data_IF_193999591981
#
_entry.id   IF_193999591981
#
_cell.length_a   1.000
_cell.length_b   1.000
_cell.length_c   1.000
_cell.angle_alpha   90.00
_cell.angle_beta   90.00
_cell.angle_gamma   90.00
#
_symmetry.space_group_name_H-M   'P 1'
#
loop_
_entity.id
_entity.type
_entity.pdbx_description
1 polymer ?
#
# COMPACT_ATOMS: atom_id res chain seq x y z
N UNK A 1 4.27 12.13 26.33
CA UNK A 1 5.71 11.81 26.10
C UNK A 1 5.55 10.27 26.12
N UNK A 2 5.56 9.90 24.76
CA UNK A 2 5.31 8.26 24.42
C UNK A 2 7.06 7.80 23.84
N UNK A 3 7.70 7.40 24.92
CA UNK A 3 8.46 6.76 24.56
C UNK A 3 8.45 5.31 23.88
N UNK A 4 8.53 5.18 22.28
CA UNK A 4 8.54 3.92 21.42
C UNK A 4 9.97 3.14 22.38
N UNK A 5 9.65 2.15 22.99
CA UNK A 5 10.77 0.92 22.75
C UNK A 5 11.52 0.74 22.03
N UNK A 6 12.44 1.36 21.21
CA UNK A 6 13.11 0.42 20.79
C UNK A 6 13.47 -1.52 21.10
N UNK A 7 13.32 -2.19 20.14
CA UNK A 7 13.38 -3.15 20.50
C UNK A 7 15.17 -3.85 20.52
N UNK A 8 16.04 -4.07 21.67
CA UNK A 8 16.86 -4.91 21.75
C UNK A 8 16.70 -6.25 20.90
N UNK A 9 16.21 -6.04 19.86
CA UNK A 9 16.94 -7.54 19.20
C UNK A 9 18.08 -8.40 19.28
N UNK A 10 17.93 -9.13 19.93
CA UNK A 10 18.71 -10.38 20.49
C UNK A 10 19.42 -11.03 19.48
N UNK A 11 21.09 -10.93 19.33
CA UNK A 11 21.91 -11.38 17.88
C UNK A 11 21.04 -12.80 17.07
N UNK A 12 20.77 -13.36 18.18
CA UNK A 12 20.25 -14.43 17.36
C UNK A 12 18.68 -14.31 16.26
N UNK A 13 18.11 -13.85 16.28
CA UNK A 13 16.85 -13.14 16.16
C UNK A 13 16.99 -12.44 14.74
N UNK A 14 18.61 -11.46 15.13
CA UNK A 14 18.93 -10.66 13.58
C UNK A 14 19.30 -11.57 12.43
N UNK A 15 20.10 -12.40 12.78
CA UNK A 15 20.54 -13.52 12.21
C UNK A 15 19.47 -14.05 11.28
N UNK A 16 18.37 -14.56 11.69
CA UNK A 16 17.38 -15.36 11.67
C UNK A 16 16.66 -14.56 10.69
N UNK A 17 16.42 -13.38 10.95
CA UNK A 17 15.51 -12.45 9.77
C UNK A 17 16.25 -12.34 8.72
N UNK A 18 17.83 -11.58 8.61
CA UNK A 18 18.50 -11.90 7.21
C UNK A 18 18.45 -13.15 6.41
N UNK A 19 18.62 -14.32 7.29
CA UNK A 19 18.59 -15.32 6.33
C UNK A 19 17.44 -15.64 5.74
N UNK A 20 16.03 -15.37 6.58
CA UNK A 20 14.58 -15.10 6.05
C UNK A 20 14.88 -14.29 4.62
N UNK A 21 14.80 -13.40 4.40
CA UNK A 21 15.58 -11.89 4.18
C UNK A 21 16.70 -12.28 2.76
N UNK A 22 17.08 -13.00 2.80
CA UNK A 22 18.25 -13.29 1.67
C UNK A 22 17.79 -13.20 0.26
N UNK A 23 17.51 -12.08 -0.64
CA UNK A 23 17.47 -12.86 -1.98
C UNK A 23 18.11 -13.11 -2.90
N UNK A 24 19.34 -13.67 -2.50
CA UNK A 24 20.40 -14.83 -3.29
C UNK A 24 19.22 -16.46 -3.37
N UNK A 25 18.61 -16.65 -2.49
CA UNK A 25 17.88 -17.89 -2.43
C UNK A 25 16.77 -17.50 -3.12
N UNK A 26 16.61 -18.87 -4.49
CA UNK A 26 15.48 -18.36 -5.76
C UNK A 26 14.15 -18.72 -4.66
N UNK A 27 13.89 -19.61 -3.73
CA UNK A 27 12.52 -19.56 -3.26
C UNK A 27 12.32 -18.11 -2.36
N UNK A 28 13.07 -17.26 -1.51
CA UNK A 28 12.69 -16.39 -1.81
C UNK A 28 11.93 -15.62 -2.38
N UNK A 29 13.00 -15.06 -3.65
CA UNK A 29 12.45 -14.31 -4.71
C UNK A 29 11.14 -14.81 -5.55
N UNK A 30 10.98 -16.17 -5.11
CA UNK A 30 9.90 -17.01 -5.90
C UNK A 30 8.63 -16.48 -5.48
N UNK A 31 8.59 -16.63 -3.71
CA UNK A 31 7.69 -16.08 -3.16
C UNK A 31 7.23 -14.75 -3.59
N UNK A 32 8.07 -13.92 -3.34
CA UNK A 32 7.89 -12.41 -3.39
C UNK A 32 7.53 -12.52 -5.23
N UNK A 33 7.99 -12.75 -5.94
CA UNK A 33 7.10 -12.97 -7.66
C UNK A 33 5.86 -13.53 -7.48
N UNK A 34 5.86 -14.85 -6.83
CA UNK A 34 4.42 -14.85 -7.01
C UNK A 34 3.51 -14.17 -6.05
N UNK A 35 3.52 -13.51 -5.02
CA UNK A 35 2.98 -12.70 -4.30
C UNK A 35 2.36 -11.51 -5.20
N UNK A 36 3.57 -11.47 -6.01
CA UNK A 36 2.95 -9.84 -6.92
C UNK A 36 2.39 -10.13 -7.98
N UNK A 37 2.46 -11.55 -8.33
CA UNK A 37 1.92 -11.40 -9.42
C UNK A 37 0.14 -11.78 -9.42
N UNK A 38 0.32 -12.24 -8.18
CA UNK A 38 -1.08 -12.17 -7.67
C UNK A 38 -1.51 -10.66 -7.50
N UNK A 39 -1.02 -9.74 -6.54
CA UNK A 39 -1.33 -8.86 -6.50
C UNK A 39 -1.61 -7.51 -8.03
N UNK A 40 -0.59 -8.27 -9.03
CA UNK A 40 -0.96 -7.71 -10.02
C UNK A 40 -1.76 -7.75 -10.63
N UNK A 41 -2.33 -9.23 -10.86
CA UNK A 41 -3.51 -9.78 -11.03
C UNK A 41 -4.72 -9.06 -10.94
N UNK A 42 -5.21 -9.28 -9.47
CA UNK A 42 -6.21 -8.82 -8.84
C UNK A 42 -6.10 -7.61 -9.24
N UNK A 43 -5.27 -6.03 -9.07
CA UNK A 43 -5.46 -4.61 -9.43
C UNK A 43 -5.62 -4.73 -10.66
N UNK A 44 -5.76 -5.43 -11.83
CA UNK A 44 -6.37 -5.12 -12.94
C UNK A 44 -7.52 -5.69 -13.23
N UNK A 45 -8.01 -6.65 -12.83
CA UNK A 45 -9.05 -6.87 -12.26
C UNK A 45 -9.83 -6.01 -11.62
N UNK A 46 -9.40 -5.97 -10.57
CA UNK A 46 -10.55 -4.42 -9.86
C UNK A 46 -10.74 -2.87 -10.67
N UNK A 47 -9.30 -2.57 -11.19
CA UNK A 47 -9.03 -1.30 -12.12
C UNK A 47 -10.73 -0.73 -12.78
N UNK A 48 -11.02 -1.44 -13.51
CA UNK A 48 -11.93 -1.58 -15.02
C UNK A 48 -12.96 -1.61 -13.74
N UNK A 49 -13.68 -1.94 -12.78
CA UNK A 49 -15.01 -2.10 -11.86
C UNK A 49 -15.16 -0.84 -11.03
N UNK A 50 -14.12 0.18 -11.13
CA UNK A 50 -14.03 1.16 -10.31
C UNK A 50 -14.27 2.27 -11.26
N UNK A 51 -16.20 2.29 -11.38
CA UNK A 51 -16.74 3.11 -12.66
C UNK A 51 -17.83 4.26 -11.83
N UNK A 52 -18.45 4.86 -12.48
CA UNK A 52 -19.19 5.57 -11.91
C UNK A 52 -20.86 4.94 -11.70
N UNK A 53 -21.12 5.14 -10.17
CA UNK A 53 -22.48 4.20 -9.23
C UNK A 53 -21.74 3.02 -9.10
N UNK A 54 -20.69 2.71 -8.73
CA UNK A 54 -19.68 1.63 -7.79
C UNK A 54 -19.84 1.75 -6.71
N UNK A 55 -19.83 0.51 -6.01
CA UNK A 55 -20.05 1.03 -4.04
C UNK A 55 -18.52 0.59 -4.33
N UNK A 56 -18.22 1.37 -3.28
CA UNK A 56 -16.44 1.02 -2.57
C UNK A 56 -16.64 0.14 -1.73
N UNK A 57 -17.62 -0.29 -0.83
CA UNK A 57 -17.31 -1.45 0.07
C UNK A 57 -17.80 -3.03 -1.17
N UNK A 58 -18.42 -2.71 -1.91
CA UNK A 58 -18.77 -4.28 -3.10
C UNK A 58 -17.13 -4.39 -3.51
N UNK A 59 -16.16 -3.24 -4.42
CA UNK A 59 -14.96 -3.47 -4.77
C UNK A 59 -14.17 -4.07 -3.86
N UNK A 60 -13.94 -3.35 -3.15
CA UNK A 60 -13.06 -3.80 -1.85
C UNK A 60 -13.55 -5.12 -0.96
N UNK A 61 -14.73 -5.61 -0.87
CA UNK A 61 -14.81 -6.82 -0.49
C UNK A 61 -14.45 -7.96 -1.74
N UNK A 62 -14.76 -7.41 -3.17
CA UNK A 62 -14.49 -8.03 -4.28
C UNK A 62 -12.60 -8.28 -4.42
N UNK A 63 -11.75 -7.57 -3.83
CA UNK A 63 -10.43 -7.47 -3.79
C UNK A 63 -10.23 -8.22 -3.18
N UNK A 64 -10.46 -8.24 -1.87
CA UNK A 64 -10.05 -9.18 -0.91
C UNK A 64 -10.30 -10.89 -1.15
N UNK A 65 -11.80 -10.87 -2.06
CA UNK A 65 -12.26 -12.09 -2.30
C UNK A 65 -10.78 -12.80 -3.33
N UNK A 66 -10.94 -12.28 -4.18
CA UNK A 66 -10.01 -12.46 -5.22
C UNK A 66 -8.62 -12.65 -4.61
N UNK A 67 -7.89 -12.24 -3.87
CA UNK A 67 -6.63 -12.61 -3.29
C UNK A 67 -6.99 -13.95 -2.65
N UNK A 68 -7.80 -14.16 -1.50
CA UNK A 68 -8.14 -15.06 -1.38
C UNK A 68 -8.34 -16.26 -1.76
N UNK A 69 -8.73 -16.44 -3.05
CA UNK A 69 -9.08 -17.35 -4.07
C UNK A 69 -7.96 -17.25 -4.97
N UNK A 70 -7.20 -16.70 -5.28
CA UNK A 70 -6.15 -17.10 -5.86
C UNK A 70 -4.44 -17.81 -4.71
N UNK A 71 -4.59 -17.31 -4.11
CA UNK A 71 -3.50 -17.32 -3.05
C UNK A 71 -4.04 -19.33 -2.27
N UNK A 72 -5.00 -19.32 -2.70
CA UNK A 72 -5.56 -20.72 -2.07
C UNK A 72 -5.34 -21.88 -2.70
N UNK A 73 -4.86 -21.56 -4.00
CA UNK A 73 -3.99 -22.41 -5.13
C UNK A 73 -2.54 -22.86 -5.26
N UNK A 74 -1.86 -22.27 -4.27
CA UNK A 74 -0.88 -21.76 -4.43
C UNK A 74 0.27 -22.18 -2.82
N UNK A 75 1.19 -22.38 -2.63
CA UNK A 75 1.55 -23.29 -1.47
C UNK A 75 0.86 -23.29 -0.14
N UNK A 76 0.10 -24.10 -0.50
CA UNK A 76 -0.51 -24.56 0.29
C UNK A 76 0.06 -24.97 1.79
N UNK A 77 0.88 -25.44 1.82
CA UNK A 77 1.58 -25.83 3.12
C UNK A 77 2.03 -24.29 4.35
N UNK A 78 1.69 -23.43 3.63
CA UNK A 78 2.78 -21.98 4.18
C UNK A 78 1.24 -20.68 4.13
N UNK A 79 1.59 -20.28 5.13
CA UNK A 79 0.45 -19.17 5.43
C UNK A 79 0.77 -18.48 4.07
N UNK A 80 -0.69 -17.75 3.71
CA UNK A 80 -0.54 -16.96 2.65
C UNK A 80 -2.02 -15.92 2.50
N UNK A 81 -2.00 -15.30 1.84
CA UNK A 81 -3.56 -14.81 1.84
C UNK A 81 -3.20 -12.92 1.47
N UNK A 82 -4.06 -12.08 2.19
CA UNK A 82 -3.84 -10.42 2.06
C UNK A 82 -3.29 -10.22 3.35
N UNK A 83 -2.06 -9.25 2.72
CA UNK A 83 -0.93 -8.30 3.69
C UNK A 83 -1.52 -7.30 3.39
N UNK A 84 -1.92 -6.46 2.51
CA UNK A 84 -3.10 -5.33 3.20
C UNK A 84 -4.44 -5.62 2.44
N UNK A 85 -5.39 -5.06 3.32
CA UNK A 85 -6.95 -4.98 2.40
C UNK A 85 -6.76 -3.89 1.46
N UNK A 86 -8.05 -4.33 0.44
CA UNK A 86 -8.20 -3.76 -0.85
C UNK A 86 -9.15 -2.35 -0.12
N UNK A 87 -8.15 -1.14 -0.27
CA UNK A 87 -8.42 0.14 0.16
C UNK A 87 -9.06 0.79 -1.30
N UNK A 88 -10.11 1.53 -1.03
CA UNK A 88 -10.24 2.63 -2.08
C UNK A 88 -10.46 3.78 -1.57
N UNK A 89 -9.54 4.73 -1.92
CA UNK A 89 -9.62 5.85 -1.22
C UNK A 89 -10.17 7.54 -2.49
N UNK A 90 -11.05 8.02 -2.04
CA UNK A 90 -11.65 9.24 -3.18
C UNK A 90 -10.82 10.34 -2.88
N UNK A 91 -10.85 11.57 -4.17
CA UNK A 91 -10.21 12.18 -4.02
C UNK A 91 -9.03 12.84 -2.45
N UNK A 92 -9.30 13.06 -1.98
CA UNK A 92 -8.47 14.04 -0.62
C UNK A 92 -8.73 13.09 0.46
N UNK A 93 -9.17 12.06 0.30
CA UNK A 93 -8.98 10.45 1.49
C UNK A 93 -7.47 9.65 0.74
N UNK A 94 -6.40 10.01 1.87
CA UNK A 94 -4.88 9.44 1.82
C UNK A 94 -5.00 7.81 1.61
N UNK A 95 -5.36 7.29 2.69
CA UNK A 95 -5.42 5.77 2.88
C UNK A 95 -6.07 4.73 3.86
N UNK A 96 -6.58 4.18 4.29
CA UNK A 96 -7.18 2.94 4.44
C UNK A 96 -8.76 3.33 4.40
N UNK A 97 -9.15 3.96 3.24
CA UNK A 97 -10.81 3.71 3.17
C UNK A 97 -10.99 2.11 2.76
N UNK A 98 -11.60 1.45 3.46
CA UNK A 98 -12.85 0.31 2.85
C UNK A 98 -13.66 0.60 4.00
N UNK A 99 -15.44 1.07 3.52
CA UNK A 99 -16.44 0.89 4.35
C UNK A 99 -16.66 -0.80 5.07
N UNK A 100 -17.17 -0.08 6.52
CA UNK A 100 -17.71 -1.63 7.05
C UNK A 100 -18.52 -2.48 7.14
N UNK A 101 -19.22 -1.34 6.78
CA UNK A 101 -21.43 -1.53 6.98
C UNK A 101 -21.30 -0.78 5.39
N UNK A 102 -22.87 -1.26 5.13
CA UNK A 102 -23.76 -0.42 4.10
C UNK A 102 -24.15 0.72 4.08
N UNK A 103 -24.13 1.20 5.75
CA UNK A 103 -23.97 2.71 6.32
C UNK A 103 -23.50 3.65 6.26
N UNK A 104 -21.87 3.05 5.40
CA UNK A 104 -21.07 3.47 5.45
C UNK A 104 -20.37 3.54 4.22
N UNK A 105 -21.47 2.76 3.23
CA UNK A 105 -20.85 3.01 1.47
C UNK A 105 -20.75 3.96 0.83
N UNK A 106 -19.58 3.94 0.28
CA UNK A 106 -19.42 5.14 -0.48
C UNK A 106 -19.44 5.13 -1.87
N UNK A 107 -20.57 5.66 -2.92
CA UNK A 107 -20.46 5.96 -4.09
C UNK A 107 -19.41 6.79 -5.27
N UNK A 108 -18.90 6.17 -6.03
CA UNK A 108 -18.01 6.44 -7.14
C UNK A 108 -18.50 7.53 -8.09
N UNK A 109 -18.27 8.44 -8.20
CA UNK A 109 -19.10 9.63 -8.80
C UNK A 109 -18.28 10.11 -10.24
N UNK A 110 -18.49 10.57 -11.23
CA UNK A 110 -18.15 11.09 -12.60
C UNK A 110 -16.84 11.87 -12.20
N UNK A 111 -15.60 11.85 -12.51
CA UNK A 111 -14.77 12.96 -11.91
C UNK A 111 -13.93 12.67 -11.11
N UNK A 112 -14.34 12.04 -10.00
CA UNK A 112 -13.58 11.21 -8.71
C UNK A 112 -12.07 10.16 -9.08
N UNK A 113 -11.36 11.19 -8.50
CA UNK A 113 -9.72 10.15 -8.51
C UNK A 113 -9.50 9.60 -7.12
N UNK A 114 -9.35 7.92 -7.64
CA UNK A 114 -9.45 7.03 -6.70
C UNK A 114 -8.39 6.10 -6.95
N UNK A 115 -7.82 5.92 -5.67
CA UNK A 115 -6.49 5.27 -5.47
C UNK A 115 -6.72 4.05 -4.66
N UNK A 116 -6.73 2.78 -5.08
CA UNK A 116 -6.56 1.38 -5.34
C UNK A 116 -5.25 0.92 -4.28
N UNK A 117 -5.30 0.54 -2.99
CA UNK A 117 -4.01 -0.11 -2.27
C UNK A 117 -4.51 -1.72 -1.96
N UNK A 118 -3.73 -2.60 -2.10
CA UNK A 118 -4.44 -3.51 -1.97
C UNK A 118 -2.59 -4.50 -1.75
N UNK A 119 -2.39 -5.76 -0.89
CA UNK A 119 -1.00 -6.12 -0.82
C UNK A 119 -1.52 -7.69 -0.56
N UNK A 120 -0.92 -8.42 -1.34
CA UNK A 120 -0.26 -10.07 -0.84
C UNK A 120 0.46 -10.21 -0.17
N UNK A 121 0.79 -11.40 0.80
CA UNK A 121 1.98 -12.37 0.91
C UNK A 121 1.75 -13.82 1.07
N UNK A 122 2.55 -14.54 0.49
CA UNK A 122 3.06 -15.58 0.69
C UNK A 122 4.21 -16.31 1.44
N UNK A 123 4.15 -16.87 2.17
CA UNK A 123 5.01 -17.56 3.88
C UNK A 123 5.30 -15.88 4.29
N UNK A 124 5.00 -15.08 4.59
CA UNK A 124 4.98 -13.48 4.95
C UNK A 124 5.72 -12.64 4.05
N UNK A 125 6.28 -13.30 3.06
CA UNK A 125 6.80 -12.22 2.11
C UNK A 125 5.63 -11.20 1.15
N UNK A 126 5.96 -9.97 1.29
CA UNK A 126 4.68 -9.14 1.00
C UNK A 126 5.00 -8.52 -0.33
N UNK A 127 4.34 -8.65 -1.06
CA UNK A 127 3.99 -7.73 -2.34
C UNK A 127 2.95 -6.61 -2.15
N UNK A 128 3.09 -5.67 -2.36
CA UNK A 128 2.10 -4.61 -2.28
C UNK A 128 2.04 -3.52 -3.29
N UNK A 129 1.07 -2.82 -4.02
CA UNK A 129 0.67 -1.77 -4.73
C UNK A 129 -0.35 -1.15 -4.68
N UNK A 130 -0.41 0.52 -4.83
CA UNK A 130 -1.23 1.05 -5.22
C UNK A 130 -0.91 1.73 -6.52
N UNK A 131 -2.70 2.39 -6.76
CA UNK A 131 -2.73 2.70 -8.00
C UNK A 131 -3.40 3.87 -8.17
N UNK A 132 -3.09 4.91 -8.84
CA UNK A 132 -4.38 6.43 -9.09
C UNK A 132 -5.34 5.78 -10.06
N UNK A 133 -6.33 5.97 -10.17
CA UNK A 133 -7.01 6.68 -11.67
C UNK A 133 -8.04 7.89 -11.51
N UNK A 134 -8.53 8.29 -12.41
CA UNK A 134 -9.64 9.09 -12.39
C UNK A 134 -10.87 8.69 -13.51
N UNK A 135 -11.96 8.65 -12.58
CA UNK A 135 -13.34 7.84 -13.32
C UNK A 135 -14.14 9.18 -14.17
N UNK A 136 -13.68 8.86 -15.05
CA UNK A 136 -14.36 9.32 -16.67
C UNK A 136 -15.37 8.81 -17.59
N UNK A 137 -16.66 9.21 -17.93
CA UNK A 137 -17.12 8.51 -19.33
C UNK A 137 -16.77 9.20 -20.34
N UNK A 138 -16.20 10.15 -20.36
CA UNK A 138 -15.25 10.53 -21.58
C UNK A 138 -14.21 9.90 -21.67
N UNK A 139 -14.07 9.11 -22.75
CA UNK A 139 -12.82 8.70 -22.79
C UNK A 139 -11.92 9.15 -24.40
N UNK A 140 -12.71 10.47 -24.73
CA UNK A 140 -12.08 10.96 -26.30
C UNK A 140 -11.25 12.15 -26.02
N UNK A 141 -11.30 12.45 -24.41
CA UNK A 141 -10.01 13.93 -24.47
C UNK A 141 -9.71 13.36 -22.91
N UNK A 142 -8.07 13.66 -22.90
CA UNK A 142 -7.41 13.94 -21.40
C UNK A 142 -8.14 14.31 -20.24
N UNK A 143 -7.69 13.89 -19.32
CA UNK A 143 -8.19 14.74 -17.87
C UNK A 143 -7.32 15.45 -18.05
N UNK A 144 -7.20 17.12 -17.42
CA UNK A 144 -6.67 18.45 -17.62
C UNK A 144 -6.38 19.25 -16.08
N UNK A 145 -5.52 20.00 -16.33
CA UNK A 145 -5.18 20.75 -14.82
C UNK A 145 -4.82 20.06 -13.60
N UNK A 146 -4.78 20.32 -12.12
CA UNK A 146 -4.82 20.02 -11.12
C UNK A 146 -4.25 18.33 -10.70
N UNK A 147 -6.10 17.83 -11.32
CA UNK A 147 -5.92 16.43 -10.80
C UNK A 147 -4.62 15.64 -11.90
N UNK A 148 -4.81 16.34 -13.45
CA UNK A 148 -3.68 15.85 -14.26
C UNK A 148 -2.23 15.83 -13.87
N UNK A 149 -2.32 17.01 -13.28
CA UNK A 149 -0.56 17.28 -12.84
C UNK A 149 -0.11 16.71 -11.58
N UNK A 150 -1.37 16.43 -10.67
CA UNK A 150 -1.02 15.37 -9.39
C UNK A 150 -0.53 14.14 -9.81
N UNK A 151 -1.36 13.96 -10.84
CA UNK A 151 -1.00 12.29 -11.17
C UNK A 151 0.48 11.81 -11.76
N UNK A 152 0.61 12.86 -12.93
CA UNK A 152 2.01 13.18 -13.48
C UNK A 152 3.14 13.16 -12.33
N UNK A 153 2.88 13.92 -11.56
CA UNK A 153 4.06 14.14 -10.53
C UNK A 153 3.98 12.98 -9.85
N UNK A 154 2.86 12.37 -9.19
CA UNK A 154 3.20 11.22 -8.20
C UNK A 154 3.51 10.03 -8.88
N UNK A 155 3.37 9.98 -10.09
CA UNK A 155 4.05 8.93 -10.95
C UNK A 155 5.49 8.77 -11.67
N UNK A 156 5.60 9.90 -12.19
CA UNK A 156 7.00 10.32 -12.14
C UNK A 156 7.93 10.34 -11.21
N UNK A 157 7.77 10.85 -9.91
CA UNK A 157 8.22 10.85 -8.57
C UNK A 157 8.26 9.27 -8.51
N UNK A 158 7.54 8.72 -8.11
CA UNK A 158 7.48 6.97 -8.28
C UNK A 158 8.15 5.87 -8.95
N UNK A 159 8.37 6.46 -9.97
CA UNK A 159 9.39 5.77 -10.64
C UNK A 159 10.82 6.17 -10.71
N UNK A 160 10.74 7.87 -10.53
CA UNK A 160 12.41 8.54 -10.02
C UNK A 160 12.87 7.31 -8.87
N UNK A 161 12.13 7.46 -7.94
CA UNK A 161 12.10 6.77 -6.40
C UNK A 161 12.52 5.07 -7.00
N UNK A 162 12.18 4.44 -7.62
CA UNK A 162 12.03 3.24 -7.55
C UNK A 162 13.22 3.05 -8.58
N UNK A 163 13.92 4.06 -9.77
CA UNK A 163 15.47 3.65 -10.13
C UNK A 163 16.24 4.49 -9.57
N UNK A 164 16.02 4.72 -8.85
CA UNK A 164 17.29 5.59 -7.58
C UNK A 164 17.31 4.75 -6.34
N UNK A 165 16.23 3.71 -5.96
CA UNK A 165 16.71 2.63 -5.01
C UNK A 165 17.50 1.80 -5.57
N UNK A 166 18.88 2.02 -5.18
CA UNK A 166 20.07 1.25 -5.11
C UNK A 166 21.02 1.17 -4.01
N UNK A 167 21.79 -0.07 -4.77
CA UNK A 167 22.42 -0.21 -3.38
C UNK A 167 23.87 0.76 -2.97
N UNK A 168 23.63 1.41 -1.58
CA UNK A 168 24.35 3.01 -1.73
C UNK A 168 24.31 4.07 -2.05
N UNK A 169 22.86 3.97 -2.04
CA UNK A 169 22.26 5.76 -2.35
C UNK A 169 21.35 5.38 -0.82
N UNK A 170 21.63 6.87 -0.51
CA UNK A 170 21.01 7.14 0.94
C UNK A 170 19.45 7.45 0.56
N UNK A 171 18.30 7.72 1.50
CA UNK A 171 17.06 7.37 1.53
C UNK A 171 16.87 9.21 1.32
N UNK A 172 17.64 9.78 1.63
CA UNK A 172 17.99 11.27 1.47
C UNK A 172 17.82 11.70 0.18
N UNK A 173 18.83 10.98 -0.37
CA UNK A 173 18.66 11.49 -1.76
C UNK A 173 17.69 11.27 -2.52
N UNK A 174 16.84 10.30 -2.46
CA UNK A 174 15.69 9.72 -2.84
C UNK A 174 14.55 10.21 -2.62
N UNK A 175 14.10 10.75 -1.41
CA UNK A 175 13.24 12.08 -0.39
C UNK A 175 13.26 12.99 -1.31
N UNK A 176 14.67 14.06 -1.54
CA UNK A 176 14.75 15.09 -2.70
C UNK A 176 14.03 14.78 -3.42
N UNK A 177 14.84 13.55 -4.23
CA UNK A 177 14.01 14.07 -6.18
C UNK A 177 12.75 13.55 -6.03
N UNK A 178 11.72 12.69 -4.84
CA UNK A 178 10.27 12.82 -4.76
C UNK A 178 10.01 14.43 -4.66
N UNK A 179 10.72 15.46 -3.63
CA UNK A 179 9.81 16.31 -3.27
C UNK A 179 10.06 17.36 -4.35
N UNK A 180 11.56 17.76 -5.24
CA UNK A 180 11.71 18.29 -6.46
C UNK A 180 10.92 17.61 -7.56
N UNK A 181 10.33 16.67 -7.96
CA UNK A 181 9.37 16.37 -8.91
C UNK A 181 8.17 17.28 -8.32
N UNK A 182 7.82 16.48 -7.25
CA UNK A 182 6.46 16.80 -6.62
C UNK A 182 6.26 18.65 -6.81
N UNK A 183 7.63 19.59 -6.05
CA UNK A 183 7.62 21.40 -6.84
C UNK A 183 7.63 21.33 -7.87
N UNK A 184 8.26 20.44 -8.88
CA UNK A 184 8.40 20.60 -10.26
C UNK A 184 6.82 20.98 -11.02
N UNK A 185 5.94 19.74 -10.32
CA UNK A 185 4.14 19.98 -10.57
C UNK A 185 3.55 21.09 -9.87
N UNK A 186 4.02 21.97 -9.04
CA UNK A 186 3.64 22.49 -7.80
C UNK A 186 2.65 21.56 -6.86
N UNK A 187 3.12 20.45 -6.74
CA UNK A 187 2.31 19.25 -6.14
C UNK A 187 2.98 19.28 -4.57
N UNK A 188 2.38 19.42 -3.73
CA UNK A 188 3.10 19.05 -2.06
C UNK A 188 3.22 17.28 -2.03
N UNK A 189 4.27 16.93 -1.22
CA UNK A 189 4.31 15.54 -0.84
C UNK A 189 3.65 15.56 0.50
N UNK A 190 2.74 14.24 0.58
CA UNK A 190 2.15 14.23 1.97
C UNK A 190 2.72 13.80 3.15
N UNK A 191 2.57 14.47 4.13
CA UNK A 191 3.39 14.51 5.37
C UNK A 191 3.09 12.98 6.35
N UNK A 192 4.07 12.47 6.76
CA UNK A 192 4.30 11.28 7.50
C UNK A 192 3.10 10.14 6.26
N UNK A 193 3.48 10.19 5.01
CA UNK A 193 3.77 9.47 4.23
C UNK A 193 5.04 8.85 3.61
N UNK A 194 5.81 7.47 3.68
CA UNK A 194 6.76 7.31 3.37
C UNK A 194 6.97 5.85 2.92
N UNK A 195 8.03 5.39 2.01
CA UNK A 195 8.38 4.18 1.60
C UNK A 195 8.71 3.61 2.80
N UNK A 196 8.79 2.01 3.12
CA UNK A 196 8.85 0.98 4.09
C UNK A 196 9.86 0.09 3.45
N UNK A 197 11.20 -0.07 4.04
CA UNK A 197 11.48 -1.55 3.96
C UNK A 197 10.37 -3.11 4.52
N UNK A 198 10.53 -4.26 3.81
CA UNK A 198 9.39 -4.93 4.15
C UNK A 198 10.15 -6.27 4.50
N UNK A 199 10.02 -6.96 5.40
CA UNK A 199 10.81 -7.89 5.48
C UNK A 199 9.46 -9.47 5.71
N UNK A 200 9.80 -10.66 5.37
CA UNK A 200 9.41 -11.77 5.90
C UNK A 200 8.68 -11.40 7.19
N UNK A 201 6.78 -11.63 7.09
CA UNK A 201 5.55 -11.29 8.31
C UNK A 201 5.73 -9.72 8.88
N UNK A 202 6.59 -8.67 8.29
CA UNK A 202 6.73 -7.51 8.73
C UNK A 202 6.84 -6.73 7.88
N UNK A 203 5.42 -5.91 7.78
CA UNK A 203 5.49 -4.38 7.16
C UNK A 203 5.81 -3.19 7.47
N UNK A 204 5.99 -3.00 8.74
CA UNK A 204 6.41 -2.44 9.33
C UNK A 204 8.01 -2.61 10.63
N UNK A 205 8.68 -1.83 10.74
CA UNK A 205 9.91 -1.89 11.51
C UNK A 205 11.11 -2.11 11.33
N UNK A 206 11.09 -1.86 9.98
CA UNK A 206 12.45 -1.72 8.64
C UNK A 206 12.66 -0.46 8.53
N UNK A 207 14.00 -0.10 8.10
CA UNK A 207 14.07 1.14 7.05
C UNK A 207 13.00 1.86 6.44
N UNK A 208 13.11 3.40 6.64
CA UNK A 208 12.17 4.16 5.77
C UNK A 208 12.59 5.14 4.80
N UNK A 209 12.05 5.69 3.98
CA UNK A 209 11.88 6.72 3.15
C UNK A 209 11.23 7.47 2.97
N UNK A 210 10.88 8.79 3.49
CA UNK A 210 9.64 9.71 3.41
C UNK A 210 9.58 10.59 2.44
N UNK A 211 8.13 11.10 2.15
CA UNK A 211 8.38 11.45 1.08
C UNK A 211 8.66 12.95 1.34
N UNK A 212 8.61 13.52 2.47
CA UNK A 212 8.72 15.51 2.35
C UNK A 212 10.16 15.28 3.14
N UNK A 213 10.46 16.29 2.74
CA UNK A 213 12.39 16.67 3.44
C UNK A 213 11.52 17.16 4.86
N UNK A 214 10.67 17.84 5.32
CA UNK A 214 10.14 18.71 6.43
C UNK A 214 10.24 16.97 7.39
N UNK A 215 10.74 17.76 8.87
CA UNK A 215 11.20 16.60 9.71
C UNK A 215 9.56 16.52 10.37
N UNK A 216 9.07 15.14 10.35
CA UNK A 216 8.11 14.83 10.88
C UNK A 216 7.39 14.50 12.35
N UNK A 217 8.54 15.32 12.99
CA UNK A 217 8.32 15.11 14.43
C UNK A 217 9.07 16.18 15.44
N UNK A 218 8.02 17.23 16.68
CA UNK A 218 8.82 18.15 17.16
C UNK A 218 10.38 17.39 17.46
N UNK A 219 10.28 16.01 18.09
CA UNK A 219 11.53 15.95 18.89
C UNK A 219 12.28 15.06 18.02
N UNK A 220 12.19 14.98 16.65
CA UNK A 220 13.30 15.15 15.82
C UNK A 220 14.79 15.78 16.10
N UNK A 221 14.77 16.10 16.76
CA UNK A 221 16.64 15.95 17.57
C UNK A 221 17.40 14.26 17.64
N UNK A 222 18.24 14.76 16.37
CA UNK A 222 18.65 13.51 15.98
C UNK A 222 17.60 12.15 14.98
N UNK A 223 17.57 12.99 13.95
CA UNK A 223 16.90 11.90 12.61
C UNK A 223 18.23 10.88 12.56
N UNK A 224 18.45 10.26 13.09
CA UNK A 224 19.05 8.94 12.44
C UNK A 224 18.98 8.67 11.66
N UNK A 225 17.91 8.71 11.02
CA UNK A 225 17.84 8.24 9.46
C UNK A 225 18.43 8.61 8.13
N UNK A 226 18.82 9.99 8.29
CA UNK A 226 19.31 10.74 6.92
C UNK A 226 19.97 10.34 6.39
N UNK A 227 21.10 9.23 6.40
CA UNK A 227 22.21 8.99 6.56
C UNK A 227 22.20 7.56 6.33
N UNK A 228 20.79 7.10 6.07
CA UNK A 228 20.52 5.38 6.11
C UNK A 228 20.50 5.22 4.49
N UNK A 229 21.81 4.49 4.11
CA UNK A 229 21.78 3.73 2.72
C UNK A 229 20.91 2.81 2.63
N UNK A 230 20.83 2.27 1.32
CA UNK A 230 20.06 1.12 0.73
C UNK A 230 20.95 0.34 0.98
N UNK A 231 20.66 -0.80 0.87
CA UNK A 231 20.97 -2.15 1.08
C UNK A 231 21.25 -3.14 -0.10
N UNK A 232 22.12 -4.10 -0.38
CA UNK A 232 21.64 -5.23 -1.28
C UNK A 232 21.33 -6.72 -0.33
N UNK A 233 19.97 -6.87 -1.22
CA UNK A 233 18.90 -7.94 -0.12
C UNK A 233 17.49 -7.28 0.58
N UNK A 234 17.92 -5.98 0.57
CA UNK A 234 16.52 -4.77 1.30
C UNK A 234 15.21 -5.34 -0.04
N UNK A 235 13.96 -5.43 0.61
CA UNK A 235 12.75 -5.33 -0.09
C UNK A 235 12.06 -4.25 0.47
N UNK A 236 11.52 -3.42 -1.07
CA UNK A 236 11.23 -1.86 -0.63
C UNK A 236 9.98 -2.20 -1.03
N UNK A 237 8.44 -1.15 -0.43
CA UNK A 237 7.52 -0.92 -0.71
C UNK A 237 7.67 0.73 -0.93
N UNK A 238 7.80 0.55 -1.91
CA UNK A 238 8.47 2.15 -2.58
C UNK A 238 6.17 2.82 -2.56
N UNK A 239 6.23 3.86 -1.52
CA UNK A 239 4.81 4.52 -2.04
C UNK A 239 4.83 6.17 -1.96
N UNK A 240 4.84 6.35 -2.94
CA UNK A 240 4.52 7.71 -3.46
C UNK A 240 3.24 9.02 -3.06
N UNK A 241 2.72 9.35 -2.02
CA UNK A 241 1.72 9.62 -2.15
C UNK A 241 2.21 11.78 -2.27
N UNK A 242 1.59 11.95 -3.25
CA UNK A 242 1.28 13.66 -3.60
C UNK A 242 -0.18 14.32 -3.51
N UNK A 243 0.21 15.39 -3.03
CA UNK A 243 -1.51 16.66 -3.52
C UNK A 243 -0.91 17.12 -3.40
N UNK A 244 -2.16 18.53 -3.94
CA UNK A 244 -2.65 19.59 -5.01
C UNK A 244 -2.72 20.78 -3.44
N UNK A 245 -2.60 20.27 -2.14
CA UNK A 245 -2.74 21.07 -1.05
C UNK A 245 -1.16 21.10 -0.40
N UNK A 246 -1.19 21.47 1.05
CA UNK A 246 -0.48 21.71 1.65
C UNK A 246 0.05 20.36 2.22
N UNK A 247 -0.50 19.02 1.93
CA UNK A 247 0.45 17.95 2.55
C UNK A 247 0.02 17.52 3.65
N UNK A 248 -1.01 18.54 4.33
CA UNK A 248 -1.01 18.37 5.37
C UNK A 248 -2.16 17.27 6.16
N UNK A 249 -1.64 16.08 7.20
CA UNK A 249 -2.76 14.47 7.25
C UNK A 249 -3.44 15.27 8.71
N UNK A 250 -4.91 14.48 8.04
CA UNK A 250 -5.71 14.46 9.45
C UNK A 250 -5.84 12.98 9.41
N UNK A 251 -6.24 12.22 10.60
CA UNK A 251 -6.60 10.87 11.04
C UNK A 251 -8.43 11.29 11.59
N UNK A 252 -8.73 10.64 10.56
CA UNK A 252 -10.63 10.29 10.91
C UNK A 252 -10.96 9.32 12.18
N UNK A 253 -11.06 9.62 13.11
CA UNK A 253 -11.55 8.64 14.55
C UNK A 253 -13.03 8.56 14.39
N UNK A 254 -13.09 7.60 13.28
CA UNK A 254 -14.69 6.94 13.16
C UNK A 254 -14.56 5.95 14.70
N UNK A 255 -15.82 5.65 15.13
CA UNK A 255 -16.07 4.80 16.11
C UNK A 255 -16.13 3.16 15.82
N UNK A 256 -16.17 3.01 14.11
CA UNK A 256 -15.80 1.82 13.85
C UNK A 256 -14.56 2.05 12.52
N UNK A 257 -13.03 1.39 13.11
CA UNK A 257 -12.20 1.83 12.18
C UNK A 257 -11.98 0.90 11.14
N UNK A 258 -11.83 1.26 9.95
CA UNK A 258 -11.60 0.65 8.48
C UNK A 258 -11.08 -0.57 8.91
N UNK A 259 -9.80 -0.12 8.95
CA UNK A 259 -8.66 -0.98 8.89
C UNK A 259 -7.93 -1.28 10.64
N UNK A 260 -8.00 -2.40 10.51
CA UNK A 260 -6.95 -2.95 12.44
C UNK A 260 -6.09 -4.29 11.96
N UNK A 261 -4.98 -3.66 12.78
CA UNK A 261 -3.77 -4.64 12.98
C UNK A 261 -3.94 -5.37 14.56
N UNK A 262 -2.97 -6.50 14.56
CA UNK A 262 -2.50 -6.94 15.78
C UNK A 262 -1.45 -6.62 16.15
N UNK A 263 -1.38 -6.00 17.50
CA UNK A 263 -0.08 -5.91 18.08
C UNK A 263 0.49 -6.97 18.80
N UNK A 264 1.30 -7.71 18.18
CA UNK A 264 1.89 -9.46 18.64
C UNK A 264 2.39 -9.00 19.86
N UNK A 265 3.20 -7.72 20.18
CA UNK A 265 3.72 -7.45 21.36
C UNK A 265 3.11 -6.75 22.74
N UNK A 266 2.15 -6.93 22.18
CA UNK A 266 1.33 -6.82 23.33
C UNK A 266 0.35 -7.66 23.84
N UNK A 267 0.36 -7.97 25.11
CA UNK A 267 0.30 -9.05 26.05
C UNK A 267 -1.21 -8.49 27.53
N UNK A 268 -2.68 -8.77 26.65
CA UNK A 268 -3.40 -8.96 28.25
C UNK A 268 -4.22 -9.67 28.17
N UNK A 269 -4.66 -9.63 29.38
CA UNK A 269 -5.93 -10.93 29.88
C UNK A 269 -6.96 -10.69 29.54
N UNK A 270 -7.59 -10.81 28.55
CA UNK A 270 -9.01 -10.22 28.11
C UNK A 270 -9.91 -11.15 29.13
N UNK A 271 -11.00 -10.27 30.02
CA UNK A 271 -11.91 -10.52 30.83
C UNK A 271 -12.98 -11.24 29.97
N UNK A 272 -13.58 -10.53 29.14
CA UNK A 272 -14.91 -10.72 28.68
C UNK A 272 -14.56 -12.41 27.16
N UNK A 273 -15.78 -13.39 27.34
CA UNK A 273 -15.36 -14.63 26.38
C UNK A 273 -15.75 -14.17 25.27
N UNK A 274 -16.55 -12.85 24.43
CA UNK A 274 -16.39 -12.39 23.43
C UNK A 274 -15.40 -12.06 23.03
N UNK A 275 -14.55 -11.45 24.01
CA UNK A 275 -12.72 -10.80 23.44
C UNK A 275 -11.51 -11.46 23.34
N UNK A 276 -12.14 -12.74 24.33
CA UNK A 276 -10.79 -13.61 23.91
C UNK A 276 -11.17 -14.06 22.64
N UNK A 277 -12.33 -14.59 22.43
CA UNK A 277 -12.97 -15.08 20.97
C UNK A 277 -12.42 -14.41 19.85
N UNK A 278 -12.93 -13.21 19.93
CA UNK A 278 -12.42 -12.14 18.65
C UNK A 278 -10.55 -12.56 18.30
N UNK A 279 -10.23 -11.95 19.47
CA UNK A 279 -8.37 -12.04 19.45
C UNK A 279 -8.34 -13.76 19.28
N UNK A 280 -8.21 -14.54 19.26
CA UNK A 280 -8.26 -15.94 18.41
C UNK A 280 -8.75 -16.04 17.07
N UNK A 281 -9.92 -15.45 16.67
CA UNK A 281 -10.17 -15.29 15.31
C UNK A 281 -9.10 -14.75 14.79
N UNK A 282 -8.86 -13.46 15.21
CA UNK A 282 -7.59 -12.97 14.47
C UNK A 282 -6.17 -13.14 14.46
N UNK A 283 -5.97 -13.87 15.42
CA UNK A 283 -4.95 -14.73 15.44
C UNK A 283 -4.55 -15.63 14.24
N UNK A 284 -5.89 -16.48 14.15
CA UNK A 284 -6.04 -17.34 13.22
C UNK A 284 -6.09 -17.33 11.57
N UNK A 285 -7.11 -16.02 11.23
CA UNK A 285 -7.67 -15.50 10.60
C UNK A 285 -6.77 -14.45 9.63
N UNK A 286 -6.13 -13.60 10.27
CA UNK A 286 -5.27 -12.17 9.87
C UNK A 286 -3.60 -12.31 10.76
N UNK A 287 -3.26 -12.90 11.35
CA UNK A 287 -1.88 -13.47 12.01
C UNK A 287 -1.50 -12.11 12.35
N UNK A 288 -0.43 -11.23 11.47
CA UNK A 288 0.51 -10.61 11.71
C UNK A 288 -0.24 -8.79 10.69
N UNK A 289 -0.79 -9.46 9.77
CA UNK A 289 -1.69 -8.34 8.83
C UNK A 289 -2.73 -7.58 8.79
N UNK A 290 -2.29 -5.90 8.29
CA UNK A 290 -3.81 -5.55 8.58
C UNK A 290 -4.99 -6.35 8.26
N UNK A 291 -6.01 -5.74 8.90
CA UNK A 291 -7.02 -6.57 8.19
C UNK A 291 -8.43 -5.71 8.01
N UNK A 292 -9.86 -5.91 7.21
CA UNK A 292 -10.78 -4.64 7.28
C UNK A 292 -11.51 -5.09 8.21
N UNK A 293 -12.03 -4.20 8.87
CA UNK A 293 -13.14 -4.71 10.30
C UNK A 293 -14.30 -5.16 10.19
N UNK A 294 -14.65 -5.32 8.85
CA UNK A 294 -15.69 -6.12 7.89
C UNK A 294 -15.34 -7.28 8.01
N UNK A 295 -14.36 -7.80 7.44
CA UNK A 295 -14.02 -9.11 7.41
C UNK A 295 -13.82 -9.90 8.55
N UNK A 296 -13.77 -8.87 10.27
CA UNK A 296 -13.38 -9.53 11.36
C UNK A 296 -15.31 -9.95 11.81
N UNK A 297 -15.89 -8.81 11.46
CA UNK A 297 -17.03 -8.83 11.21
C UNK A 297 -18.27 -9.93 10.76
N UNK A 298 -17.88 -10.44 9.61
CA UNK A 298 -18.06 -11.84 8.75
C UNK A 298 -18.00 -12.86 9.51
N UNK A 299 -16.85 -13.15 10.46
CA UNK A 299 -17.05 -14.11 11.48
C UNK A 299 -17.91 -14.05 12.74
N UNK A 300 -18.95 -13.01 12.60
CA UNK A 300 -19.96 -13.22 13.60
C UNK A 300 -20.25 -12.12 14.64
N UNK A 301 -21.31 -11.70 14.39
CA UNK A 301 -21.85 -10.68 15.65
C UNK A 301 -21.05 -10.67 17.02
N UNK A 302 -20.96 -11.37 17.09
CA UNK A 302 -20.55 -11.42 18.66
C UNK A 302 -18.87 -10.30 18.48
N UNK A 303 -18.27 -10.52 17.46
CA UNK A 303 -16.97 -9.53 17.23
C UNK A 303 -17.15 -7.96 17.37
N UNK A 304 -18.21 -7.79 16.73
CA UNK A 304 -18.46 -6.13 17.04
C UNK A 304 -18.12 -5.82 18.81
N UNK A 305 -18.90 -6.72 19.17
CA UNK A 305 -18.48 -6.01 20.78
C UNK A 305 -16.94 -6.52 21.57
N UNK A 306 -16.44 -7.74 20.94
CA UNK A 306 -15.58 -8.12 21.58
C UNK A 306 -13.88 -7.41 20.84
N UNK A 307 -14.47 -7.02 19.89
CA UNK A 307 -12.92 -5.83 19.51
C UNK A 307 -12.95 -4.65 20.44
N UNK A 308 -13.40 -4.24 21.16
CA UNK A 308 -13.95 -3.23 21.81
C UNK A 308 -12.97 -3.15 23.25
N UNK A 309 -12.81 -4.66 23.82
CA UNK A 309 -11.77 -5.03 24.87
C UNK A 309 -10.33 -4.79 24.23
N UNK A 310 -10.59 -5.33 23.15
CA UNK A 310 -8.99 -5.48 22.57
C UNK A 310 -8.49 -4.53 21.75
N UNK A 311 -8.91 -3.08 21.29
CA UNK A 311 -8.86 -1.93 21.12
C UNK A 311 -8.48 -0.95 22.54
N UNK A 312 -9.33 -1.00 23.46
CA UNK A 312 -8.91 -0.64 24.81
C UNK A 312 -7.70 -0.59 25.48
N UNK A 313 -7.49 -2.42 25.24
CA UNK A 313 -6.08 -2.73 25.80
C UNK A 313 -4.62 -2.89 24.40
N UNK A 314 -4.40 -2.46 23.35
CA UNK A 314 -4.22 -2.01 22.60
C UNK A 314 -3.76 -3.36 21.87
N UNK A 315 -4.30 -4.48 22.09
CA UNK A 315 -3.92 -6.24 21.47
C UNK A 315 -4.50 -5.70 19.78
N UNK A 316 -5.47 -4.96 19.68
CA UNK A 316 -5.70 -4.95 18.14
C UNK A 316 -5.72 -3.11 17.93
N UNK A 317 -5.24 -2.61 17.12
CA UNK A 317 -4.89 -0.95 17.19
C UNK A 317 -5.34 -0.61 15.98
N UNK A 318 -6.16 0.14 15.58
CA UNK A 318 -6.67 0.80 14.36
C UNK A 318 -5.68 1.35 13.32
N UNK A 319 -5.20 1.20 12.09
CA UNK A 319 -4.86 2.03 11.44
C UNK A 319 -5.77 3.15 10.83
N UNK A 320 -6.16 4.16 11.29
CA UNK A 320 -6.75 5.38 10.86
C UNK A 320 -7.16 5.93 9.34
N UNK A 321 -8.14 5.87 8.68
CA UNK A 321 -8.50 6.41 7.69
C UNK A 321 -7.54 8.10 7.72
N UNK A 322 -6.86 8.20 6.45
CA UNK A 322 -5.86 9.89 6.78
C UNK A 322 -7.16 10.90 5.89
N UNK A 323 -6.89 11.94 5.62
CA UNK A 323 -7.16 13.15 4.22
C UNK A 323 -6.26 14.08 4.54
N UNK A 324 -6.05 14.58 3.92
CA UNK A 324 -5.07 15.85 3.31
C UNK A 324 -7.04 17.36 3.00
N UNK A 325 -7.11 17.78 4.24
CA UNK A 325 -7.76 18.77 4.57
C UNK A 325 -8.28 19.73 3.19
N UNK A 326 -6.72 19.75 3.14
CA UNK A 326 -6.82 21.10 2.20
C UNK A 326 -6.57 20.57 0.28
N UNK A 327 -6.51 19.83 0.39
CA UNK A 327 -6.49 19.03 -0.99
C UNK A 327 -7.96 19.15 -1.68
N UNK A 328 -7.75 18.99 -3.24
CA UNK A 328 -8.90 18.72 -3.75
C UNK A 328 -8.43 17.32 -4.02
N UNK A 329 -6.79 16.80 -4.46
CA UNK A 329 -6.93 15.16 -5.20
C UNK A 329 -5.57 15.37 -4.57
N UNK A 330 -5.39 14.22 -4.16
CA UNK A 330 -4.51 13.15 -3.84
C UNK A 330 -3.88 11.97 -4.92
N UNK A 331 -2.81 11.77 -4.89
CA UNK A 331 -2.39 10.62 -6.08
C UNK A 331 -1.18 10.26 -5.48
N UNK A 332 -1.43 8.75 -6.01
CA UNK A 332 -0.56 7.46 -4.57
C UNK A 332 -0.42 6.80 -5.76
N UNK A 333 0.92 6.09 -5.76
CA UNK A 333 1.49 5.35 -6.84
C UNK A 333 2.48 4.36 -5.73
N UNK A 334 2.37 3.34 -6.04
CA UNK A 334 2.80 2.31 -5.07
C UNK A 334 3.31 0.61 -5.51
N UNK A 335 4.57 0.48 -5.50
CA UNK A 335 4.80 -0.55 -5.67
C UNK A 335 6.09 -1.48 -5.09
N UNK A 336 6.25 -2.68 -5.25
CA UNK A 336 7.18 -3.33 -4.33
C UNK A 336 8.66 -3.69 -5.36
N UNK A 337 9.57 -3.29 -4.77
CA UNK A 337 11.22 -3.83 -5.34
C UNK A 337 11.64 -4.92 -4.36
N UNK A 338 12.82 -5.36 -4.99
CA UNK A 338 14.14 -5.96 -4.60
C UNK A 338 15.25 -5.18 -5.12
N UNK A 339 15.61 -5.18 -3.71
CA UNK A 339 17.24 -4.65 -4.29
C UNK A 339 18.34 -5.52 -4.36
N UNK A 340 18.58 -5.63 -5.49
CA UNK A 340 19.28 -7.25 -5.64
C UNK A 340 20.60 -6.75 -5.45
N UNK A 341 21.84 -7.38 -5.47
CA UNK A 341 23.43 -6.98 -5.65
C UNK A 341 23.56 -6.28 -6.67
N UNK A 342 24.43 -5.23 -6.30
CA UNK A 342 25.14 -4.41 -7.89
C UNK A 342 25.06 -4.79 -9.20
N UNK A 343 25.43 -6.06 -9.30
CA UNK A 343 25.35 -6.51 -10.74
C UNK A 343 24.13 -7.26 -11.21
N UNK A 344 22.94 -7.51 -10.63
CA UNK A 344 21.74 -7.37 -10.93
C UNK A 344 20.78 -6.53 -10.98
N UNK A 345 20.62 -5.42 -10.23
CA UNK A 345 20.02 -4.48 -9.86
C UNK A 345 18.75 -4.52 -9.34
N UNK A 346 18.33 -3.35 -9.11
CA UNK A 346 17.07 -3.23 -8.09
C UNK A 346 15.65 -3.85 -9.16
N UNK A 347 15.32 -5.03 -8.86
CA UNK A 347 14.09 -5.69 -9.63
C UNK A 347 12.56 -5.41 -9.15
N UNK A 348 12.01 -4.17 -10.01
CA UNK A 348 10.36 -3.95 -9.38
C UNK A 348 9.33 -5.40 -10.10
N UNK A 349 8.64 -6.07 -9.16
CA UNK A 349 7.82 -7.07 -8.84
C UNK A 349 6.49 -6.55 -8.97
N UNK A 350 5.69 -4.90 -8.76
CA UNK A 350 4.36 -4.74 -8.97
C UNK A 350 4.22 -3.96 -9.71
N UNK A 351 3.09 -3.17 -10.36
CA UNK A 351 2.44 -2.32 -10.99
C UNK A 351 3.63 -2.25 -12.46
N UNK A 352 4.39 -2.73 -12.72
CA UNK A 352 5.33 -2.59 -14.43
C UNK A 352 3.99 -1.98 -15.08
N UNK A 353 3.19 -3.28 -15.87
CA UNK A 353 2.19 -2.77 -16.73
C UNK A 353 0.95 -2.09 -16.38
N UNK A 354 0.43 -1.35 -15.32
CA UNK A 354 -0.36 -0.82 -15.04
C UNK A 354 -0.29 0.12 -16.24
N UNK A 355 -1.53 1.07 -16.60
CA UNK A 355 -1.55 2.10 -17.50
C UNK A 355 -1.86 3.31 -16.80
N UNK A 356 -1.08 4.52 -17.26
CA UNK A 356 -1.59 5.15 -16.05
C UNK A 356 -3.13 6.23 -17.00
N UNK A 357 -4.12 6.72 -15.92
CA UNK A 357 -5.19 6.92 -16.42
C UNK A 357 -4.77 8.11 -17.49
N UNK A 358 -5.78 8.42 -18.49
CA UNK A 358 -5.41 9.08 -19.69
C UNK A 358 -6.01 10.73 -19.57
N UNK A 359 -4.83 11.31 -18.40
CA UNK A 359 -4.39 12.48 -18.38
C UNK A 359 -2.91 13.21 -19.47
N UNK A 360 -3.45 14.76 -19.22
CA UNK A 360 -2.44 15.41 -20.18
C UNK A 360 -2.19 17.03 -18.78
N UNK A 361 -1.01 16.79 -18.29
CA UNK A 361 -0.73 17.68 -17.56
C UNK A 361 0.36 19.20 -18.53
N UNK A 362 0.16 20.17 -18.42
CA UNK A 362 0.65 21.03 -19.07
C UNK A 362 2.26 21.29 -18.59
N UNK A 363 2.65 20.82 -17.72
CA UNK A 363 4.17 20.45 -17.37
C UNK A 363 4.57 19.51 -17.67
N UNK A 364 5.87 19.67 -18.30
CA UNK A 364 6.73 18.18 -18.85
C UNK A 364 7.50 18.02 -17.92
N UNK A 365 7.95 16.59 -17.77
CA UNK A 365 9.08 16.26 -16.58
C UNK A 365 10.10 16.40 -17.32
N UNK A 366 10.53 16.33 -18.65
CA UNK A 366 11.42 16.52 -19.20
C UNK A 366 12.60 17.84 -19.24
N UNK A 367 11.61 18.69 -18.25
CA UNK A 367 12.15 19.55 -17.67
C UNK A 367 12.52 19.97 -16.44
N UNK A 368 12.50 19.13 -15.46
CA UNK A 368 12.72 18.79 -14.50
C UNK A 368 14.18 18.15 -14.43
N UNK A 369 14.87 18.63 -13.41
CA UNK A 369 16.20 17.68 -12.81
C UNK A 369 16.18 16.56 -12.68
N UNK A 370 15.12 15.84 -12.23
CA UNK A 370 14.87 14.30 -12.17
C UNK A 370 14.49 14.06 -13.56
N UNK A 371 14.43 14.11 -14.24
CA UNK A 371 13.90 13.70 -15.36
C UNK A 371 14.33 12.26 -16.01
N UNK A 372 15.39 12.31 -15.79
CA UNK A 372 16.61 10.60 -16.27
C UNK A 372 16.19 9.62 -15.08
N UNK A 373 15.71 10.26 -14.09
CA UNK A 373 15.49 9.15 -12.85
C UNK A 373 14.03 8.82 -12.98
N UNK A 374 13.29 9.88 -13.62
CA UNK A 374 11.87 9.50 -13.91
C UNK A 374 11.58 8.64 -15.21
N UNK A 375 12.25 8.55 -15.89
CA UNK A 375 12.18 8.16 -17.15
C UNK A 375 12.30 6.55 -17.20
N UNK A 376 11.11 5.90 -17.76
CA UNK A 376 10.54 4.41 -17.71
C UNK A 376 12.30 3.39 -18.64
N UNK A 377 12.88 2.91 -17.47
CA UNK A 377 13.89 1.73 -18.00
C UNK A 377 12.79 0.89 -18.62
N UNK A 378 13.41 0.40 -19.61
CA UNK A 378 12.81 -0.71 -20.32
C UNK A 378 13.71 -1.73 -20.05
N UNK A 379 12.83 -2.54 -18.63
CA UNK A 379 13.65 -4.44 -18.13
C UNK A 379 13.71 -5.06 -19.59
N UNK A 380 15.12 -4.77 -20.56
CA UNK A 380 14.96 -6.16 -21.20
C UNK A 380 15.10 -7.44 -20.72
N UNK A 381 13.63 -8.41 -20.05
CA UNK A 381 13.71 -9.99 -20.60
C UNK A 381 12.56 -10.65 -20.27
N UNK A 382 11.77 -11.39 -20.74
CA UNK A 382 10.38 -11.85 -20.96
C UNK A 382 9.93 -12.45 -19.70
N UNK A 383 8.81 -12.31 -19.13
CA UNK A 383 8.11 -12.89 -17.97
C UNK A 383 7.02 -13.10 -19.01
N UNK A 384 6.65 -14.62 -19.52
CA UNK A 384 5.60 -15.64 -20.11
C UNK A 384 4.38 -14.87 -18.96
N UNK A 385 3.79 -13.63 -19.32
CA UNK A 385 2.08 -13.77 -18.91
C UNK A 385 1.50 -14.94 -19.23
N UNK A 386 1.18 -15.76 -18.18
CA UNK A 386 0.16 -16.49 -17.90
C UNK A 386 -0.96 -15.87 -17.63
N UNK A 387 -1.56 -15.06 -18.37
CA UNK A 387 -2.98 -14.24 -18.03
C UNK A 387 -3.83 -15.43 -17.49
N UNK A 388 -4.16 -14.89 -16.49
CA UNK A 388 -5.57 -14.90 -15.22
C UNK A 388 -6.55 -15.19 -16.34
N UNK A 389 -7.57 -16.14 -16.76
CA UNK A 389 -8.81 -15.93 -17.16
C UNK A 389 -9.95 -14.71 -16.45
N UNK A 390 -10.20 -13.74 -17.69
CA UNK A 390 -11.37 -13.33 -17.50
C UNK A 390 -12.68 -13.80 -16.96
N UNK A 391 -13.09 -13.44 -15.57
CA UNK A 391 -14.29 -14.11 -15.00
C UNK A 391 -15.33 -13.87 -15.91
N UNK A 392 -15.97 -15.36 -15.70
CA UNK A 392 -17.09 -15.77 -16.42
C UNK A 392 -18.56 -14.47 -16.00
N UNK A 393 -19.23 -14.21 -17.17
CA UNK A 393 -20.42 -13.18 -17.22
C UNK A 393 -21.29 -13.97 -15.83
N UNK A 394 -21.40 -12.74 -15.01
CA UNK A 394 -22.64 -13.76 -14.27
C UNK A 394 -23.65 -13.23 -15.17
N UNK A 395 -25.15 -14.60 -14.98
CA UNK A 395 -26.31 -14.79 -15.54
C UNK A 395 -27.35 -12.74 -15.12
N UNK A 396 -27.77 -12.49 -16.01
CA UNK A 396 -28.99 -12.11 -16.12
C UNK A 396 -29.79 -11.63 -14.79
N UNK A 397 -29.71 -10.65 -13.81
CA UNK A 397 -30.76 -10.50 -12.65
C UNK A 397 -31.74 -9.87 -13.57
N UNK A 398 -32.56 -11.06 -13.56
CA UNK A 398 -34.36 -11.02 -13.73
C UNK A 398 -34.26 -9.93 -12.89
N UNK A 399 -35.46 -8.32 -13.14
CA UNK A 399 -35.66 -7.48 -12.59
C UNK A 399 -37.47 -8.06 -12.49
N UNK A 400 -38.03 -8.96 -12.43
CA UNK A 400 -39.71 -8.85 -12.45
C UNK A 400 -40.40 -8.13 -11.08
#
# INVERSE_FOLDING_TARGET
MSALARMDISDSTVDRLDLDNNLNEPNVVTKYTLAAEIANGVMKQIVPLVVVGARIIDICARGDELILAETQKVHKKEERGIARPTCLCVNNIVRNSTPVDEEDAVVIKEGDMVKIDLGVHIDGYIAALAHTIIVTNSLSSPTTGRAADVVCAAHYAALAAANLLQPGRSAADITAAIAAIAAHYNCTPVHSTFSRQVKRFLLAGGNTIPNSLEPEFENATESQDAGQEIEAGDVYVVDVVLSTGDGSVKDIHQQRPNVLVRDVNRFYNLKSASSRRTLSTVSENFSVFPFPTRALFAHGAAHRIGVQECLAHALIVPEWMQIDPSASHVARFSMTLLVRGASRGTLRITADDLPLPYVHSEIDIATCEYAAAASHRTSTKGAKSTALPAPAATAEMDLS
#
